data_IF_343885113271
#
_entry.id   IF_343885113271
#
_cell.length_a   1.000
_cell.length_b   1.000
_cell.length_c   1.000
_cell.angle_alpha   90.00
_cell.angle_beta   90.00
_cell.angle_gamma   90.00
#
_symmetry.space_group_name_H-M   'P 1'
#
loop_
_entity.id
_entity.type
_entity.pdbx_description
1 polymer ?
#
# COMPACT_ATOMS: atom_id res chain seq x y z
N UNK A 1 -19.40 16.36 -22.39
CA UNK A 1 -18.72 15.86 -21.05
C UNK A 1 -17.40 15.67 -21.45
N UNK A 2 -15.96 16.33 -20.63
CA UNK A 2 -14.58 15.66 -21.17
C UNK A 2 -14.39 14.49 -20.92
N UNK A 3 -14.04 13.59 -21.26
CA UNK A 3 -13.13 12.32 -21.48
C UNK A 3 -11.88 11.96 -20.97
N UNK A 4 -12.51 11.85 -19.26
CA UNK A 4 -11.23 11.98 -18.50
C UNK A 4 -10.60 9.92 -17.97
N UNK A 5 -9.99 9.67 -18.58
CA UNK A 5 -9.50 8.19 -18.30
C UNK A 5 -8.35 8.00 -17.35
N UNK A 6 -8.68 7.12 -16.27
CA UNK A 6 -7.50 6.25 -15.69
C UNK A 6 -7.31 5.27 -16.04
N UNK A 7 -5.79 4.92 -15.82
CA UNK A 7 -5.07 3.24 -16.24
C UNK A 7 -5.56 2.57 -15.36
N UNK A 8 -6.33 1.42 -15.71
CA UNK A 8 -6.49 0.23 -14.79
C UNK A 8 -5.71 -1.17 -15.72
N UNK A 9 -4.31 -1.00 -15.61
CA UNK A 9 -3.99 -2.05 -15.75
C UNK A 9 -3.16 -3.48 -14.67
N UNK A 10 -2.43 -4.13 -14.68
CA UNK A 10 -2.13 -4.63 -13.26
C UNK A 10 -0.82 -3.97 -12.49
N UNK A 11 -1.53 -4.00 -11.53
CA UNK A 11 -0.01 -3.23 -10.60
C UNK A 11 -0.88 -1.75 -10.67
N UNK A 12 -1.14 -1.61 -11.56
CA UNK A 12 -2.44 0.12 -11.22
C UNK A 12 -3.46 0.07 -9.80
N UNK A 13 -3.15 1.26 -9.35
CA UNK A 13 -4.01 1.30 -8.12
C UNK A 13 -5.29 2.76 -8.19
N UNK A 14 -6.02 2.54 -9.46
CA UNK A 14 -6.87 3.70 -9.55
C UNK A 14 -8.04 3.83 -8.12
N UNK A 15 -8.46 3.59 -7.29
CA UNK A 15 -9.17 3.58 -6.04
C UNK A 15 -7.93 4.25 -5.01
N UNK A 16 -6.97 3.90 -4.96
CA UNK A 16 -6.16 4.14 -4.03
C UNK A 16 -6.29 5.57 -3.20
N UNK A 17 -6.21 6.33 -3.98
CA UNK A 17 -7.47 7.84 -3.77
C UNK A 17 -8.13 8.25 -4.33
N UNK A 18 -8.68 9.33 -3.66
CA UNK A 18 -9.97 9.93 -4.63
C UNK A 18 -9.14 10.99 -5.54
N UNK A 19 -9.25 10.09 -7.19
CA UNK A 19 -8.66 10.50 -8.47
C UNK A 19 -9.93 11.31 -9.21
N UNK A 20 -9.99 12.34 -10.03
CA UNK A 20 -10.63 12.67 -11.03
C UNK A 20 -10.92 11.94 -12.53
N UNK A 21 -12.18 10.67 -12.63
CA UNK A 21 -11.77 10.32 -13.99
C UNK A 21 -13.17 9.65 -14.51
N UNK A 22 -13.64 9.35 -14.97
CA UNK A 22 -15.13 9.06 -15.74
C UNK A 22 -14.67 7.90 -16.57
N UNK A 23 -13.74 7.24 -16.81
CA UNK A 23 -13.92 6.23 -18.14
C UNK A 23 -12.46 5.64 -17.19
N UNK A 24 -11.90 3.91 -17.25
CA UNK A 24 -11.45 3.17 -16.88
C UNK A 24 -10.78 2.79 -18.58
N UNK A 25 -9.25 3.03 -18.47
CA UNK A 25 -8.48 2.45 -19.26
C UNK A 25 -7.87 0.83 -19.28
N UNK A 26 -8.44 -0.21 -19.81
CA UNK A 26 -7.84 -1.33 -19.67
C UNK A 26 -7.44 -1.96 -20.73
N UNK A 27 -7.64 -1.40 -22.23
CA UNK A 27 -7.64 -1.46 -23.47
C UNK A 27 -7.13 -0.74 -24.49
N UNK A 28 -6.12 -1.39 -25.50
CA UNK A 28 -5.73 -0.71 -26.45
C UNK A 28 -6.95 0.21 -27.47
N UNK A 29 -6.29 1.38 -28.10
CA UNK A 29 -7.54 2.29 -28.48
C UNK A 29 -8.10 3.68 -27.59
N UNK A 30 -8.54 2.28 -26.29
CA UNK A 30 -9.15 3.50 -25.25
C UNK A 30 -8.77 4.94 -25.36
N UNK A 31 -6.91 5.48 -25.41
CA UNK A 31 -6.38 6.54 -24.99
C UNK A 31 -6.86 7.72 -26.85
N UNK A 32 -7.25 7.07 -27.42
CA UNK A 32 -7.32 8.04 -28.34
C UNK A 32 -7.93 9.01 -28.21
N UNK A 33 -9.23 8.77 -27.43
CA UNK A 33 -10.73 9.68 -27.71
C UNK A 33 -11.12 10.20 -26.11
N UNK A 34 -9.30 10.49 -25.80
CA UNK A 34 -9.52 10.94 -24.44
C UNK A 34 -9.24 12.42 -24.35
N UNK A 35 -9.58 13.58 -23.42
CA UNK A 35 -9.03 14.51 -23.67
C UNK A 35 -7.97 14.92 -21.61
N UNK A 36 -8.20 14.06 -21.18
CA UNK A 36 -6.97 13.84 -20.09
C UNK A 36 -7.05 12.20 -19.91
N UNK A 37 -5.73 11.81 -19.55
CA UNK A 37 -5.20 10.61 -18.85
C UNK A 37 -4.74 10.88 -17.79
N UNK A 38 -5.14 10.27 -16.28
CA UNK A 38 -4.64 9.72 -15.39
C UNK A 38 -4.02 8.87 -15.43
N UNK A 39 -2.26 8.35 -14.98
CA UNK A 39 -1.64 7.33 -14.47
C UNK A 39 -2.16 7.20 -13.12
N UNK A 40 -2.11 6.38 -12.41
CA UNK A 40 -2.26 6.41 -11.12
C UNK A 40 -1.17 5.67 -10.21
N UNK A 41 -1.13 5.72 -8.79
CA UNK A 41 -0.33 5.32 -7.87
C UNK A 41 -0.29 3.85 -8.30
N UNK A 42 0.36 3.09 -7.96
CA UNK A 42 0.75 1.17 -7.71
C UNK A 42 2.47 1.43 -7.63
N UNK A 43 2.17 0.24 -8.38
CA UNK A 43 3.34 -0.75 -8.91
C UNK A 43 3.74 -1.16 -10.15
N UNK A 44 3.36 0.32 -11.06
CA UNK A 44 3.26 -0.09 -12.69
C UNK A 44 4.96 -0.53 -13.26
N UNK A 45 6.12 0.01 -12.69
CA UNK A 45 7.14 -0.23 -13.00
C UNK A 45 7.83 -1.74 -12.65
N UNK A 46 7.56 -1.96 -11.54
CA UNK A 46 8.09 -3.29 -11.14
C UNK A 46 6.24 -4.40 -11.65
N UNK A 47 5.78 -4.12 -11.69
CA UNK A 47 4.93 -4.96 -12.43
C UNK A 47 5.13 -5.29 -14.44
N UNK A 48 6.13 -4.46 -14.88
CA UNK A 48 6.69 -4.29 -15.74
C UNK A 48 5.89 -3.89 -17.06
N UNK A 49 4.73 -2.85 -16.80
CA UNK A 49 3.58 -2.56 -17.31
C UNK A 49 3.73 -2.21 -19.22
N UNK A 50 5.04 -1.49 -18.99
CA UNK A 50 5.46 -1.25 -20.83
C UNK A 50 5.75 -2.60 -21.04
N UNK A 51 6.57 -3.86 -20.51
CA UNK A 51 6.41 -4.71 -21.45
C UNK A 51 5.41 -5.66 -21.94
N UNK A 52 4.40 -5.47 -20.93
CA UNK A 52 3.31 -6.66 -20.61
C UNK A 52 2.04 -5.57 -21.43
N UNK A 53 1.78 -4.66 -21.86
CA UNK A 53 1.01 -3.89 -22.72
C UNK A 53 1.60 -3.01 -23.61
N UNK A 54 2.42 -3.65 -24.70
CA UNK A 54 2.91 -2.90 -25.97
C UNK A 54 2.68 -2.09 -26.64
N UNK A 55 1.19 -1.79 -26.58
CA UNK A 55 0.21 -0.96 -27.13
C UNK A 55 0.39 0.33 -26.17
N UNK A 56 0.69 0.42 -24.99
CA UNK A 56 0.57 1.28 -23.84
C UNK A 56 1.36 2.34 -24.15
N UNK A 57 2.79 2.35 -23.87
CA UNK A 57 3.84 2.89 -24.50
C UNK A 57 3.57 4.01 -25.56
N UNK A 58 3.11 3.25 -26.69
CA UNK A 58 3.21 4.09 -27.87
C UNK A 58 1.65 4.96 -28.24
N UNK A 59 0.66 4.77 -27.66
CA UNK A 59 -0.78 5.24 -26.90
C UNK A 59 -0.57 6.73 -26.31
N UNK A 60 0.55 6.48 -25.45
CA UNK A 60 0.55 7.32 -24.41
C UNK A 60 1.57 8.73 -25.14
N UNK A 61 2.43 7.87 -25.49
CA UNK A 61 3.84 9.17 -26.35
C UNK A 61 2.50 9.27 -28.03
N UNK A 62 1.75 8.85 -28.22
CA UNK A 62 0.94 9.66 -29.62
C UNK A 62 -0.08 10.60 -28.99
N UNK A 63 -0.75 10.41 -27.58
CA UNK A 63 -2.01 11.21 -26.94
C UNK A 63 -1.08 12.95 -26.23
N UNK A 64 0.10 12.38 -26.05
CA UNK A 64 0.89 13.47 -25.26
C UNK A 64 1.14 14.25 -26.63
N UNK A 65 1.57 13.45 -28.01
CA UNK A 65 2.01 14.54 -29.10
C UNK A 65 0.81 15.43 -29.38
N UNK A 66 -0.04 14.77 -29.36
CA UNK A 66 -1.28 15.52 -30.03
C UNK A 66 -1.87 16.40 -28.97
N UNK A 67 -0.89 16.83 -28.00
CA UNK A 67 -1.22 17.67 -27.03
C UNK A 67 -2.72 17.09 -25.78
N UNK A 68 -2.37 16.08 -25.80
CA UNK A 68 -3.18 15.16 -24.84
C UNK A 68 -3.06 15.86 -23.43
N UNK A 69 -3.65 15.69 -22.21
CA UNK A 69 -3.13 16.46 -21.09
C UNK A 69 -3.02 14.99 -20.15
N UNK A 70 -2.17 14.70 -19.61
CA UNK A 70 -1.39 13.55 -18.42
C UNK A 70 -1.21 14.03 -17.23
N UNK A 71 -1.70 13.29 -16.39
CA UNK A 71 -1.32 13.58 -14.97
C UNK A 71 -0.57 12.29 -14.53
N UNK A 72 0.48 12.25 -14.17
CA UNK A 72 1.09 11.31 -13.77
C UNK A 72 0.92 11.07 -11.79
N UNK A 73 0.63 9.44 -10.99
CA UNK A 73 0.83 10.12 -9.47
C UNK A 73 1.49 8.90 -9.04
N UNK A 74 2.59 9.07 -8.12
CA UNK A 74 3.57 8.06 -7.62
C UNK A 74 4.19 7.32 -8.58
N UNK A 75 3.78 6.18 -8.88
CA UNK A 75 4.05 5.23 -9.63
C UNK A 75 4.17 5.56 -11.07
N UNK A 76 2.89 6.26 -11.04
CA UNK A 76 2.78 7.29 -12.69
C UNK A 76 3.54 8.09 -12.79
N UNK A 77 4.13 8.86 -12.18
CA UNK A 77 5.70 9.77 -12.07
C UNK A 77 7.01 8.58 -12.61
N UNK A 78 7.24 7.48 -12.07
CA UNK A 78 7.75 6.85 -12.56
C UNK A 78 7.46 5.68 -13.75
N UNK A 79 6.51 5.42 -14.19
CA UNK A 79 6.38 5.16 -15.63
C UNK A 79 6.33 6.52 -16.43
N UNK A 80 6.21 7.70 -16.08
CA UNK A 80 6.50 8.50 -16.89
C UNK A 80 7.92 9.07 -17.45
N UNK A 81 8.92 8.68 -16.06
CA UNK A 81 10.18 9.28 -16.15
C UNK A 81 11.00 8.30 -17.22
N UNK A 82 11.92 8.82 -17.66
CA UNK A 82 13.01 8.18 -18.47
C UNK A 82 14.09 6.46 -17.73
N UNK A 83 14.05 7.22 -17.06
CA UNK A 83 14.59 5.75 -15.92
C UNK A 83 14.25 5.73 -14.71
N UNK A 84 14.33 4.42 -13.53
CA UNK A 84 14.10 4.34 -12.68
C UNK A 84 15.87 3.48 -11.83
N UNK A 85 16.91 4.24 -11.00
CA UNK A 85 17.93 3.26 -10.76
C UNK A 85 17.09 2.57 -8.85
N UNK A 86 16.96 1.42 -9.26
CA UNK A 86 16.73 0.42 -8.23
C UNK A 86 17.54 0.14 -6.95
N UNK A 87 18.79 0.62 -7.22
CA UNK A 87 19.78 0.18 -6.46
C UNK A 87 19.55 -0.83 -5.23
N UNK A 88 18.91 -2.01 -6.08
CA UNK A 88 18.70 -3.06 -4.57
C UNK A 88 19.74 -3.71 -4.45
N UNK A 89 19.57 -3.55 -3.11
CA UNK A 89 20.63 -4.44 -2.30
C UNK A 89 22.33 -3.44 -2.47
N UNK A 90 22.37 -2.33 -3.03
CA UNK A 90 23.82 -1.51 -3.71
C UNK A 90 24.05 -1.85 -4.88
N UNK A 91 23.62 -2.63 -5.50
CA UNK A 91 23.56 -3.21 -6.76
C UNK A 91 23.05 -2.36 -8.13
N UNK A 92 23.77 -1.53 -8.89
CA UNK A 92 23.10 -0.76 -9.92
C UNK A 92 22.01 -1.48 -10.25
N UNK A 93 20.71 -1.36 -10.71
CA UNK A 93 19.64 -1.76 -11.53
C UNK A 93 18.92 -0.75 -12.27
N UNK A 94 18.50 -0.26 -13.50
CA UNK A 94 17.87 0.37 -14.20
C UNK A 94 16.91 0.21 -14.99
N UNK A 95 15.83 0.58 -14.78
CA UNK A 95 14.21 0.14 -15.43
C UNK A 95 14.07 1.52 -15.94
N UNK A 96 13.37 1.64 -17.48
CA UNK A 96 13.34 2.56 -18.50
C UNK A 96 11.61 2.45 -18.45
N UNK A 97 11.52 3.91 -17.79
CA UNK A 97 10.23 4.41 -18.13
C UNK A 97 9.51 4.64 -19.38
N UNK A 98 9.05 5.52 -19.68
CA UNK A 98 8.52 6.07 -20.98
C UNK A 98 9.12 7.18 -21.88
N UNK A 99 9.54 8.01 -20.87
CA UNK A 99 10.76 8.80 -21.09
C UNK A 99 10.08 10.31 -21.35
N UNK A 100 8.53 10.63 -21.06
CA UNK A 100 7.58 11.29 -21.48
C UNK A 100 8.30 12.93 -20.36
N UNK A 101 8.61 12.43 -19.44
CA UNK A 101 9.20 13.66 -18.68
C UNK A 101 10.61 13.01 -18.35
N UNK A 102 11.75 14.27 -19.05
CA UNK A 102 13.00 13.55 -18.96
C UNK A 102 13.68 14.20 -17.37
N UNK A 103 13.08 13.03 -16.54
CA UNK A 103 14.00 13.09 -15.25
C UNK A 103 14.23 11.55 -14.80
N UNK A 104 15.25 10.88 -14.11
CA UNK A 104 15.39 9.69 -13.32
C UNK A 104 14.82 9.37 -12.10
N UNK A 105 14.51 8.49 -11.49
CA UNK A 105 14.19 8.33 -10.08
C UNK A 105 15.26 7.54 -9.57
N UNK A 106 15.48 7.66 -8.17
CA UNK A 106 16.48 6.83 -7.16
C UNK A 106 15.37 6.74 -5.93
N UNK A 107 16.29 5.67 -5.26
CA UNK A 107 15.77 5.25 -4.06
C UNK A 107 15.35 6.47 -2.84
N UNK A 108 14.33 6.84 -2.48
CA UNK A 108 14.09 7.43 -1.49
C UNK A 108 12.66 7.35 -1.10
N UNK A 109 12.95 6.47 0.59
CA UNK A 109 11.76 6.10 0.96
C UNK A 109 11.27 6.86 1.75
N UNK A 110 10.08 7.15 1.55
CA UNK A 110 9.35 8.22 2.10
C UNK A 110 7.60 7.88 2.34
N UNK A 111 7.07 7.69 3.77
CA UNK A 111 6.33 7.49 4.06
C UNK A 111 5.81 8.39 5.14
N UNK A 112 4.39 8.74 4.96
CA UNK A 112 3.61 9.73 5.93
C UNK A 112 3.13 11.32 5.36
N UNK A 113 2.35 11.58 5.94
CA UNK A 113 2.23 13.04 5.81
C UNK A 113 3.22 14.07 5.79
N UNK A 114 3.14 15.27 4.45
CA UNK A 114 4.22 15.98 3.60
C UNK A 114 3.01 17.29 3.54
N UNK A 115 3.82 18.43 3.40
CA UNK A 115 3.75 19.92 2.77
C UNK A 115 4.50 19.91 1.87
N UNK A 116 4.16 20.33 0.81
CA UNK A 116 4.47 20.64 -0.45
C UNK A 116 4.23 22.56 -0.54
N UNK A 117 5.65 23.16 -0.99
CA UNK A 117 5.40 24.16 -1.14
C UNK A 117 5.38 24.47 -2.92
N UNK A 118 4.95 25.03 -3.52
CA UNK A 118 5.01 25.71 -4.78
C UNK A 118 5.93 26.27 -4.99
N UNK A 119 6.54 26.38 -6.09
CA UNK A 119 7.76 27.23 -6.22
C UNK A 119 7.45 28.09 -7.44
N UNK A 120 7.27 27.00 -8.67
CA UNK A 120 6.94 27.84 -9.94
C UNK A 120 5.50 27.37 -10.64
N UNK A 121 4.79 28.33 -11.62
CA UNK A 121 4.15 28.33 -12.10
C UNK A 121 4.01 27.44 -13.43
N UNK A 122 3.17 26.46 -13.44
CA UNK A 122 2.95 25.67 -14.36
C UNK A 122 1.24 25.95 -14.73
N UNK A 123 0.67 24.67 -16.08
CA UNK A 123 -0.62 24.86 -16.10
C UNK A 123 -1.27 24.05 -14.96
N UNK A 124 -0.90 23.13 -14.20
CA UNK A 124 -0.99 22.98 -13.27
C UNK A 124 -1.57 23.41 -11.55
N UNK A 125 -0.12 24.40 -11.42
CA UNK A 125 0.41 24.83 -10.18
C UNK A 125 -0.39 26.69 -10.77
N UNK A 126 -0.55 26.91 -11.77
CA UNK A 126 -1.59 28.30 -11.65
C UNK A 126 -1.50 28.75 -11.20
N UNK A 127 -1.44 30.00 -10.62
CA UNK A 127 -2.24 30.61 -9.40
C UNK A 127 -1.19 30.17 -7.93
N UNK A 128 -0.61 29.67 -7.86
CA UNK A 128 -0.25 29.19 -6.45
C UNK A 128 1.06 28.88 -5.97
N UNK A 129 2.00 29.89 -6.90
CA UNK A 129 3.26 29.87 -6.38
C UNK A 129 3.29 30.69 -5.10
N UNK A 130 4.07 30.19 -3.79
CA UNK A 130 4.61 29.97 -2.54
C UNK A 130 3.16 29.86 -1.88
N UNK A 131 2.33 28.68 -1.89
CA UNK A 131 0.87 28.18 -1.47
C UNK A 131 1.92 27.04 -1.05
N UNK A 132 1.18 26.39 -0.18
CA UNK A 132 1.84 25.11 0.57
C UNK A 132 0.12 24.35 0.43
N UNK A 133 0.73 23.00 -0.26
CA UNK A 133 -0.18 21.89 -0.24
C UNK A 133 -0.13 20.72 0.77
N UNK A 134 -1.02 20.30 1.41
CA UNK A 134 -1.04 19.13 2.24
C UNK A 134 -1.15 17.63 1.28
N UNK A 135 -0.83 16.88 1.86
CA UNK A 135 -0.67 15.43 1.16
C UNK A 135 -0.09 14.58 1.88
N UNK A 136 -0.05 13.41 1.21
CA UNK A 136 0.89 11.95 2.29
C UNK A 136 2.11 11.41 0.98
N UNK A 137 3.41 11.04 1.37
CA UNK A 137 3.95 10.00 0.39
C UNK A 137 3.68 8.45 1.12
N UNK A 138 3.90 7.75 0.16
CA UNK A 138 3.71 6.11 0.07
C UNK A 138 5.09 5.30 -1.06
N UNK A 139 6.28 5.98 -0.89
CA UNK A 139 7.22 5.77 -2.16
C UNK A 139 8.82 5.15 -1.87
N UNK A 140 9.30 4.23 -2.59
CA UNK A 140 10.39 3.66 -2.48
C UNK A 140 11.63 4.43 -3.28
N UNK A 141 10.71 4.76 -4.54
CA UNK A 141 11.65 5.57 -5.26
C UNK A 141 11.55 7.24 -6.15
N UNK A 142 11.54 7.55 -4.55
CA UNK A 142 10.83 9.39 -4.85
C UNK A 142 11.85 10.30 -5.34
N UNK A 143 12.89 10.24 -5.25
CA UNK A 143 13.96 10.94 -5.39
C UNK A 143 14.71 10.83 -6.58
N UNK A 144 13.52 12.56 -7.39
CA UNK A 144 13.49 13.00 -9.01
C UNK A 144 14.91 13.65 -9.03
N UNK A 145 15.41 13.34 -10.00
CA UNK A 145 16.47 14.43 -11.06
C UNK A 145 16.50 14.59 -12.45
N UNK A 146 16.63 15.96 -12.17
CA UNK A 146 15.73 16.39 -13.93
C UNK A 146 17.06 16.19 -14.55
N UNK A 147 16.94 15.89 -15.95
CA UNK A 147 18.04 15.04 -16.95
C UNK A 147 18.31 16.71 -17.77
N UNK A 148 17.21 17.50 -18.10
CA UNK A 148 17.33 19.15 -18.26
C UNK A 148 16.20 19.57 -18.92
N UNK A 149 16.29 20.90 -19.29
CA UNK A 149 15.31 22.32 -19.41
C UNK A 149 14.27 21.93 -19.53
N UNK A 150 13.77 20.59 -20.46
CA UNK A 150 12.31 20.17 -20.82
C UNK A 150 11.15 20.05 -19.90
N UNK A 151 12.07 19.80 -18.07
CA UNK A 151 11.46 19.66 -16.95
C UNK A 151 11.52 20.98 -16.13
N UNK A 152 10.61 21.44 -15.34
CA UNK A 152 10.27 22.02 -14.14
C UNK A 152 9.81 21.30 -13.37
N UNK A 153 10.59 21.95 -12.14
CA UNK A 153 10.10 21.37 -10.53
C UNK A 153 8.80 22.63 -10.29
N UNK A 154 8.03 22.22 -10.35
CA UNK A 154 6.57 23.18 -9.60
C UNK A 154 6.27 23.00 -7.90
N UNK A 155 7.25 22.10 -7.56
CA UNK A 155 6.57 22.08 -6.27
C UNK A 155 8.12 21.15 -5.49
N UNK A 156 8.20 21.72 -3.95
CA UNK A 156 9.04 20.70 -2.87
C UNK A 156 8.44 20.27 -1.72
N UNK A 157 8.62 19.37 -1.90
CA UNK A 157 8.36 19.19 -0.39
C UNK A 157 9.50 18.71 0.88
N UNK A 158 9.05 18.88 1.79
CA UNK A 158 9.94 19.11 3.28
C UNK A 158 9.52 17.78 3.85
N UNK A 159 10.34 17.23 3.97
CA UNK A 159 10.34 15.54 5.18
C UNK A 159 11.25 15.52 5.73
N UNK A 160 10.48 15.37 6.58
CA UNK A 160 11.24 14.93 8.39
C UNK A 160 11.97 13.67 8.34
N UNK A 161 11.28 12.54 7.69
CA UNK A 161 11.97 11.10 7.82
C UNK A 161 11.83 10.71 6.45
N UNK A 162 12.66 9.96 6.83
CA UNK A 162 13.00 9.11 5.00
C UNK A 162 14.34 8.13 5.33
N UNK A 163 14.27 7.37 4.50
CA UNK A 163 14.87 5.88 4.54
C UNK A 163 14.71 5.59 5.91
N UNK A 164 14.28 5.47 6.72
CA UNK A 164 13.94 5.17 8.32
C UNK A 164 14.68 6.21 9.34
N UNK A 165 15.27 7.20 8.86
CA UNK A 165 15.57 8.46 9.65
C UNK A 165 15.11 9.67 9.82
N UNK A 166 15.91 10.06 10.79
CA UNK A 166 15.22 11.16 11.20
C UNK A 166 16.00 12.29 11.06
N UNK A 167 15.73 12.75 9.64
CA UNK A 167 16.32 13.77 9.14
C UNK A 167 15.57 14.91 8.24
N UNK A 168 15.72 16.25 8.15
CA UNK A 168 15.05 16.74 6.98
C UNK A 168 15.85 17.15 5.75
N UNK A 169 15.20 16.77 5.11
CA UNK A 169 15.37 16.69 3.62
C UNK A 169 14.14 17.63 2.53
N UNK A 170 14.41 18.83 1.76
CA UNK A 170 14.25 18.99 0.68
C UNK A 170 14.08 18.43 -0.60
N UNK A 171 12.76 18.00 -1.09
CA UNK A 171 13.06 17.32 -2.25
C UNK A 171 11.86 17.98 -3.32
N UNK A 172 12.46 17.36 -4.74
CA UNK A 172 11.20 17.83 -6.10
C UNK A 172 10.11 16.80 -5.12
N UNK A 173 9.05 17.48 -5.75
CA UNK A 173 7.86 15.98 -5.40
C UNK A 173 6.47 16.98 -6.56
N UNK A 174 6.76 17.83 -7.12
CA UNK A 174 5.88 18.38 -8.07
C UNK A 174 6.60 18.46 -9.43
N UNK A 175 6.38 17.85 -10.49
CA UNK A 175 7.17 18.47 -12.30
C UNK A 175 6.28 18.51 -12.75
N UNK A 176 6.81 19.36 -14.15
CA UNK A 176 5.74 19.67 -15.45
C UNK A 176 6.86 19.33 -16.45
N UNK A 177 6.45 19.04 -17.59
CA UNK A 177 6.65 19.55 -19.13
C UNK A 177 6.81 20.68 -18.98
N UNK A 178 7.61 21.24 -20.07
CA UNK A 178 7.71 22.71 -20.28
C UNK A 178 7.11 22.37 -22.09
N UNK A 179 7.30 21.35 -22.63
CA UNK A 179 6.80 21.17 -23.77
C UNK A 179 5.47 20.50 -23.89
N UNK A 180 5.17 19.47 -23.11
CA UNK A 180 3.95 18.82 -22.93
C UNK A 180 3.01 19.19 -21.77
N UNK A 181 1.73 19.31 -22.75
CA UNK A 181 0.45 19.11 -21.03
C UNK A 181 1.08 17.72 -20.23
N UNK A 182 2.24 17.24 -19.77
CA UNK A 182 2.13 16.78 -18.79
C UNK A 182 2.49 16.84 -17.53
N UNK A 183 1.82 16.91 -15.89
CA UNK A 183 2.16 17.17 -14.97
C UNK A 183 2.18 15.93 -14.39
N UNK A 184 3.60 15.70 -12.82
CA UNK A 184 3.51 14.64 -12.24
C UNK A 184 3.83 15.02 -10.78
N UNK A 185 3.14 13.86 -10.02
CA UNK A 185 3.57 14.40 -8.62
C UNK A 185 3.61 13.21 -7.36
N UNK A 186 4.52 13.40 -6.69
CA UNK A 186 5.25 12.02 -6.25
C UNK A 186 4.19 11.81 -4.36
N UNK A 187 3.48 13.01 -4.49
CA UNK A 187 2.30 13.60 -3.15
C UNK A 187 1.14 13.29 -3.94
N UNK A 188 0.31 12.57 -2.73
CA UNK A 188 -0.85 11.94 -3.04
C UNK A 188 -1.75 12.98 -1.96
N UNK A 189 -3.26 12.77 -2.32
CA UNK A 189 -4.20 13.34 -1.97
C UNK A 189 -4.65 14.77 -2.62
N UNK A 190 -3.88 15.29 -3.41
CA UNK A 190 -3.56 16.66 -4.16
C UNK A 190 -4.00 16.69 -5.12
N UNK A 191 -4.80 15.90 -5.84
CA UNK A 191 -6.23 15.70 -6.57
C UNK A 191 -6.91 15.34 -6.25
N UNK A 192 -7.26 15.47 -5.27
CA UNK A 192 -8.93 15.28 -4.55
C UNK A 192 -10.14 16.24 -5.03
N UNK A 193 -11.28 16.10 -5.00
CA UNK A 193 -12.42 17.61 -4.93
C UNK A 193 -11.97 18.46 -4.88
N UNK A 194 -11.25 19.09 -3.72
CA UNK A 194 -11.60 20.40 -3.28
C UNK A 194 -9.94 20.85 -3.79
N UNK A 195 -9.70 20.03 -4.51
CA UNK A 195 -7.37 20.58 -4.53
C UNK A 195 -7.61 21.63 -5.54
N UNK A 196 -6.78 22.65 -5.54
CA UNK A 196 -6.45 23.94 -6.12
C UNK A 196 -5.73 23.36 -7.68
N UNK A 197 -5.11 21.73 -7.34
CA UNK A 197 -4.48 21.38 -8.77
C UNK A 197 -5.69 20.62 -9.79
N UNK A 198 -6.49 20.09 -8.80
CA UNK A 198 -7.95 19.56 -9.85
C UNK A 198 -8.53 20.79 -9.82
N UNK A 199 -8.96 22.11 -9.71
CA UNK A 199 -9.35 23.00 -10.02
C UNK A 199 -8.49 23.42 -11.31
N UNK A 200 -7.38 23.63 -11.70
CA UNK A 200 -6.74 24.01 -12.76
C UNK A 200 -6.88 22.88 -13.72
N UNK A 201 -7.07 21.53 -13.54
CA UNK A 201 -6.94 20.41 -14.31
C UNK A 201 -7.90 20.30 -15.25
N UNK A 202 -9.25 20.93 -14.08
CA UNK A 202 -10.66 21.15 -15.22
C UNK A 202 -10.68 22.43 -15.78
N UNK A 203 -9.68 23.43 -15.20
CA UNK A 203 -9.91 24.70 -15.97
C UNK A 203 -9.29 24.27 -17.42
N UNK A 204 -8.31 23.51 -17.34
CA UNK A 204 -7.24 23.25 -18.59
C UNK A 204 -8.32 22.78 -19.65
N UNK A 205 -9.10 21.67 -19.18
CA UNK A 205 -10.10 20.90 -20.13
C UNK A 205 -11.59 21.64 -20.17
N UNK A 206 -11.30 23.41 -19.95
CA UNK A 206 -12.59 23.86 -20.28
C UNK A 206 -13.89 23.62 -18.97
N UNK A 207 -13.56 23.26 -18.12
CA UNK A 207 -14.86 22.38 -17.17
C UNK A 207 -14.51 23.52 -15.74
N UNK A 208 -15.82 24.35 -15.85
CA UNK A 208 -15.81 25.57 -14.66
C UNK A 208 -17.39 25.03 -13.50
N UNK A 209 -18.18 24.12 -14.29
CA UNK A 209 -18.97 23.81 -13.41
C UNK A 209 -18.94 22.82 -12.08
N UNK A 210 -18.81 23.64 -10.71
CA UNK A 210 -18.57 22.50 -9.38
C UNK A 210 -19.68 21.43 -9.13
N UNK A 211 -20.50 20.86 -10.37
CA UNK A 211 -21.74 20.23 -10.13
C UNK A 211 -20.83 18.56 -11.44
N UNK A 212 -20.11 19.52 -12.57
CA UNK A 212 -20.00 18.91 -13.57
C UNK A 212 -18.77 17.87 -12.76
N UNK A 213 -17.91 19.02 -12.02
CA UNK A 213 -16.76 18.68 -11.47
C UNK A 213 -16.71 16.92 -10.52
N UNK A 214 -17.78 17.18 -9.57
CA UNK A 214 -17.92 16.30 -8.58
C UNK A 214 -18.46 14.85 -9.37
N UNK A 215 -18.84 14.68 -10.53
CA UNK A 215 -19.22 13.68 -11.11
C UNK A 215 -18.60 12.90 -11.66
N UNK A 216 -17.13 13.86 -12.25
CA UNK A 216 -15.51 12.87 -12.11
C UNK A 216 -15.22 12.46 -10.66
N UNK A 217 -15.37 11.99 -9.98
CA UNK A 217 -15.13 11.36 -8.61
C UNK A 217 -15.93 10.35 -8.18
N UNK A 218 -17.03 10.52 -9.14
CA UNK A 218 -18.11 9.48 -8.77
C UNK A 218 -17.39 7.76 -8.77
N UNK A 219 -16.73 7.38 -9.87
CA UNK A 219 -15.83 6.39 -9.62
C UNK A 219 -14.95 5.85 -8.72
N UNK A 220 -14.63 7.01 -8.44
CA UNK A 220 -13.73 7.24 -6.86
C UNK A 220 -14.82 6.55 -5.76
N UNK A 221 -16.02 7.48 -5.82
CA UNK A 221 -16.27 7.01 -4.43
C UNK A 221 -17.29 6.35 -4.45
N UNK A 222 -17.60 4.93 -5.31
CA UNK A 222 -18.37 3.94 -5.14
C UNK A 222 -17.29 2.94 -4.88
N UNK A 223 -15.91 3.33 -4.30
CA UNK A 223 -14.98 2.29 -4.18
C UNK A 223 -14.72 2.72 -2.73
N UNK A 224 -15.23 4.05 -2.05
CA UNK A 224 -15.01 4.74 -0.94
C UNK A 224 -15.46 3.59 0.28
N UNK A 225 -15.40 4.08 1.82
CA UNK A 225 -15.32 3.43 2.71
C UNK A 225 -16.64 4.00 3.08
N UNK A 226 -17.59 3.22 3.17
CA UNK A 226 -19.17 4.14 3.15
C UNK A 226 -19.47 3.35 4.71
N UNK A 227 -20.50 4.42 5.28
CA UNK A 227 -20.69 3.32 6.87
C UNK A 227 -21.78 2.55 6.40
N UNK A 228 -21.64 1.22 7.26
CA UNK A 228 -22.82 0.81 6.77
C UNK A 228 -24.38 1.30 7.58
N UNK A 229 -25.78 1.23 7.23
CA UNK A 229 -26.77 1.90 8.01
C UNK A 229 -27.40 1.64 9.29
N UNK A 230 -26.71 0.21 9.75
CA UNK A 230 -26.60 -0.63 10.97
C UNK A 230 -25.89 0.37 11.99
N UNK A 231 -26.37 0.21 13.40
CA UNK A 231 -25.82 0.89 14.62
C UNK A 231 -24.37 0.29 14.62
N UNK A 232 -23.06 1.53 14.33
CA UNK A 232 -21.74 1.24 14.38
C UNK A 232 -21.71 -0.09 15.84
N UNK A 233 -20.38 -0.72 14.74
CA UNK A 233 -20.05 -2.08 16.09
C UNK A 233 -18.96 -1.74 15.84
N UNK A 234 -18.00 -2.38 17.33
CA UNK A 234 -16.69 -2.78 17.11
C UNK A 234 -16.50 -3.82 16.17
N UNK A 235 -15.37 -3.78 15.55
CA UNK A 235 -15.08 -4.52 14.34
C UNK A 235 -14.22 -5.98 15.50
N UNK A 236 -14.79 -7.35 14.96
CA UNK A 236 -13.48 -8.50 15.13
C UNK A 236 -12.00 -8.24 15.03
N UNK A 237 -11.02 -8.06 15.90
CA UNK A 237 -10.00 -7.48 15.14
C UNK A 237 -8.98 -9.10 15.06
N UNK A 238 -8.05 -9.24 14.09
CA UNK A 238 -7.06 -10.49 13.58
C UNK A 238 -5.78 -9.26 13.62
N UNK A 239 -4.75 -9.80 14.39
CA UNK A 239 -3.66 -9.29 14.47
C UNK A 239 -2.52 -10.11 14.29
N UNK A 240 -1.94 -10.05 12.68
CA UNK A 240 -1.13 -10.94 11.86
C UNK A 240 0.37 -10.33 12.43
N UNK A 241 0.60 -11.35 13.34
CA UNK A 241 2.37 -11.25 13.92
C UNK A 241 3.59 -11.95 13.19
N UNK A 242 4.80 -12.09 13.65
CA UNK A 242 5.64 -12.83 12.97
C UNK A 242 6.56 -12.89 13.79
N UNK A 243 7.70 -13.81 14.35
CA UNK A 243 8.63 -14.41 15.24
C UNK A 243 9.50 -13.44 14.78
N UNK A 244 9.92 -12.76 13.46
CA UNK A 244 10.91 -11.70 12.88
C UNK A 244 10.30 -10.93 11.31
N UNK A 245 11.43 -9.41 11.23
CA UNK A 245 11.05 -9.41 10.18
C UNK A 245 10.90 -9.99 8.98
N UNK A 246 10.29 -10.06 8.17
CA UNK A 246 10.16 -10.48 6.29
C UNK A 246 10.13 -11.89 6.05
N UNK A 247 8.53 -12.26 7.36
CA UNK A 247 8.12 -13.48 7.25
C UNK A 247 7.16 -13.68 6.41
N UNK A 248 6.39 -12.57 5.47
CA UNK A 248 5.58 -12.80 4.92
C UNK A 248 4.37 -12.52 5.69
N UNK A 249 3.90 -11.48 6.60
CA UNK A 249 3.00 -11.25 7.50
C UNK A 249 2.15 -10.24 6.12
N UNK A 250 2.74 -9.50 5.35
CA UNK A 250 2.21 -8.61 4.25
C UNK A 250 1.11 -9.78 3.33
N UNK A 251 2.07 -10.45 2.75
CA UNK A 251 1.09 -11.16 1.97
C UNK A 251 -0.11 -12.37 2.93
N UNK A 252 0.46 -13.05 3.88
CA UNK A 252 -0.62 -13.43 4.78
C UNK A 252 -1.59 -12.34 5.42
N UNK A 253 -1.48 -11.01 5.30
CA UNK A 253 -2.76 -9.86 5.91
C UNK A 253 -3.46 -10.02 4.63
N UNK A 254 -2.83 -9.70 3.28
CA UNK A 254 -3.53 -9.44 1.78
C UNK A 254 -4.89 -10.89 1.84
N UNK A 255 -4.09 -11.92 1.83
CA UNK A 255 -4.45 -12.84 1.58
C UNK A 255 -5.96 -12.85 2.54
N UNK A 256 -5.66 -12.93 3.81
CA UNK A 256 -7.09 -12.96 4.97
C UNK A 256 -8.18 -11.80 4.90
N UNK A 257 -7.56 -10.66 4.00
CA UNK A 257 -8.33 -9.83 3.66
C UNK A 257 -9.47 -10.11 2.48
N UNK A 258 -8.70 -10.95 1.74
CA UNK A 258 -9.45 -11.41 0.42
C UNK A 258 -10.18 -12.74 0.81
N UNK A 259 -10.19 -13.76 1.63
CA UNK A 259 -10.93 -14.39 2.03
C UNK A 259 -12.23 -13.77 2.74
N UNK A 260 -11.93 -13.29 3.58
CA UNK A 260 -13.09 -12.28 4.60
C UNK A 260 -13.88 -11.73 3.99
N UNK A 261 -13.57 -10.70 2.86
CA UNK A 261 -13.88 -10.02 1.78
C UNK A 261 -15.13 -10.96 0.80
N UNK A 262 -14.52 -12.33 0.22
CA UNK A 262 -15.17 -13.01 -0.36
C UNK A 262 -16.19 -14.19 0.13
N UNK A 263 -16.12 -14.04 1.59
CA UNK A 263 -16.61 -14.93 2.43
C UNK A 263 -18.26 -13.39 2.94
N UNK A 264 -18.34 -12.18 1.57
CA UNK A 264 -19.26 -11.74 2.03
C UNK A 264 -18.67 -10.39 3.49
N UNK A 265 -17.92 -10.17 4.39
CA UNK A 265 -17.74 -9.39 5.52
C UNK A 265 -17.10 -8.12 5.05
N UNK A 266 -17.63 -7.15 5.65
CA UNK A 266 -16.81 -5.36 5.21
C UNK A 266 -15.50 -5.70 6.45
N UNK A 267 -14.80 -5.86 5.37
CA UNK A 267 -13.05 -5.79 5.93
C UNK A 267 -12.39 -4.72 5.46
N UNK A 268 -12.14 -4.07 6.90
CA UNK A 268 -10.60 -2.93 7.03
C UNK A 268 -9.19 -3.55 7.13
N UNK A 269 -8.59 -2.94 6.90
CA UNK A 269 -6.64 -3.14 6.94
C UNK A 269 -5.89 -2.31 7.65
N UNK A 270 -5.36 -2.48 8.85
CA UNK A 270 -4.79 -1.25 9.26
C UNK A 270 -2.95 -1.91 9.78
N UNK A 271 -2.13 -1.16 9.92
CA UNK A 271 -0.82 -1.24 9.96
C UNK A 271 -0.41 -0.65 11.16
N UNK A 272 0.23 -1.77 12.25
CA UNK A 272 0.97 -0.96 13.24
C UNK A 272 2.36 -0.32 12.63
N UNK A 273 2.62 1.22 13.01
CA UNK A 273 3.29 1.82 12.37
C UNK A 273 3.49 2.95 11.38
N UNK A 274 4.65 3.60 10.96
CA UNK A 274 4.45 4.17 9.85
C UNK A 274 4.28 3.88 8.49
N UNK A 275 5.07 3.04 8.35
CA UNK A 275 4.99 1.95 6.74
C UNK A 275 3.95 1.72 6.25
N UNK A 276 3.21 2.55 5.51
CA UNK A 276 1.78 2.69 5.12
C UNK A 276 2.21 1.55 3.48
N UNK A 277 3.41 1.66 3.19
CA UNK A 277 3.19 0.67 1.50
C UNK A 277 2.90 -0.85 2.03
N UNK A 278 3.16 -1.41 3.47
CA UNK A 278 2.49 -2.85 3.83
C UNK A 278 1.18 -2.59 3.09
N UNK A 279 0.66 -1.55 3.41
CA UNK A 279 -0.91 -1.46 2.70
C UNK A 279 -1.12 -1.80 1.76
N UNK A 280 -0.16 -1.33 0.46
CA UNK A 280 -0.36 -1.57 -0.56
C UNK A 280 -1.24 -2.59 -1.37
N UNK A 281 -0.73 -3.91 -1.09
CA UNK A 281 -1.38 -5.62 -1.46
C UNK A 281 -2.87 -5.72 -1.16
N UNK A 282 -2.93 -5.45 0.92
CA UNK A 282 -3.89 -5.78 0.80
C UNK A 282 -5.12 -4.47 0.39
N UNK A 283 -4.82 -3.20 0.33
CA UNK A 283 -5.89 -2.08 -0.51
C UNK A 283 -6.05 -2.74 -2.10
N UNK A 284 -4.54 -2.93 -2.60
CA UNK A 284 -5.28 -3.22 -4.03
C UNK A 284 -6.09 -5.21 -4.54
N UNK A 285 -5.77 -5.89 -3.50
CA UNK A 285 -6.58 -7.05 -2.79
C UNK A 285 -8.06 -6.24 -3.06
N UNK A 286 -8.73 -5.41 -2.14
CA UNK A 286 -9.74 -5.20 -1.48
C UNK A 286 -10.74 -3.88 -2.81
N UNK A 287 -9.68 -3.77 -3.47
CA UNK A 287 -9.93 -2.36 -4.57
C UNK A 287 -10.74 -0.96 -3.64
N UNK A 288 -9.88 -0.42 -2.27
CA UNK A 288 -10.17 0.06 -1.51
C UNK A 288 -9.13 1.67 -1.27
N UNK A 289 -9.71 2.52 -0.98
CA UNK A 289 -8.39 3.43 -1.24
C UNK A 289 -8.18 4.26 0.37
N UNK A 290 -6.80 3.74 0.93
CA UNK A 290 -6.01 4.60 1.76
C UNK A 290 -6.95 5.67 2.50
N UNK A 291 -6.83 5.15 3.67
CA UNK A 291 -7.28 6.28 4.81
C UNK A 291 -6.39 6.45 5.78
N UNK A 292 -6.41 7.83 6.80
CA UNK A 292 -5.05 7.55 7.72
C UNK A 292 -5.52 7.02 8.95
N UNK A 293 -6.57 6.66 9.44
CA UNK A 293 -6.77 5.16 10.34
C UNK A 293 -6.54 4.50 10.12
N UNK A 294 -5.85 3.81 9.30
CA UNK A 294 -4.85 2.57 8.69
C UNK A 294 -4.01 2.50 9.37
N UNK A 295 -3.09 3.89 9.95
CA UNK A 295 -1.93 3.62 9.99
C UNK A 295 -1.90 3.85 11.41
N UNK A 296 -2.09 2.92 12.31
CA UNK A 296 -1.87 3.21 14.35
C UNK A 296 -0.77 3.25 14.33
N UNK A 297 -0.48 4.31 15.29
CA UNK A 297 0.41 5.42 15.88
C UNK A 297 1.36 4.04 16.70
N UNK A 298 3.05 3.93 16.41
CA UNK A 298 3.38 3.16 17.50
C UNK A 298 4.87 3.71 17.55
N UNK A 299 5.05 3.79 18.96
CA UNK A 299 6.52 5.05 19.32
C UNK A 299 7.45 3.86 19.17
N UNK A 300 8.61 4.48 18.51
CA UNK A 300 10.29 3.67 18.78
C UNK A 300 11.48 4.93 18.91
N UNK A 301 11.79 4.69 20.09
CA UNK A 301 13.23 5.78 20.33
C UNK A 301 12.88 6.74 20.41
N UNK A 302 11.32 7.12 21.22
CA UNK A 302 10.76 8.49 21.70
C UNK A 302 10.13 9.37 20.61
N UNK A 303 9.95 8.66 19.89
CA UNK A 303 9.38 8.98 18.01
C UNK A 303 8.29 8.69 17.61
N UNK A 304 7.19 9.17 17.29
CA UNK A 304 5.71 7.97 17.20
C UNK A 304 6.17 8.11 15.78
N UNK A 305 5.42 7.11 15.04
CA UNK A 305 5.56 6.23 14.15
C UNK A 305 3.83 5.74 13.47
N UNK A 306 3.90 6.49 12.58
CA UNK A 306 2.50 6.46 11.95
C UNK A 306 1.20 7.67 12.78
N UNK A 307 0.31 8.02 11.78
CA UNK A 307 -1.10 8.64 11.87
C UNK A 307 -1.71 8.88 12.88
N UNK A 308 -2.45 7.80 13.89
CA UNK A 308 -3.66 7.89 14.39
C UNK A 308 -3.43 7.27 15.65
N UNK A 309 -4.15 7.17 16.60
CA UNK A 309 -3.78 6.82 17.53
C UNK A 309 -4.79 5.24 17.65
N UNK A 310 -4.19 4.40 18.41
CA UNK A 310 -5.13 3.04 18.82
C UNK A 310 -6.60 2.99 18.35
N UNK A 311 -6.96 4.40 19.79
CA UNK A 311 -8.51 4.35 19.93
C UNK A 311 -9.12 4.96 18.50
N UNK A 312 -8.49 6.09 18.17
CA UNK A 312 -8.99 6.09 16.80
C UNK A 312 -9.30 5.41 15.75
N UNK A 313 -8.43 4.99 15.49
CA UNK A 313 -8.05 3.66 14.26
C UNK A 313 -9.19 2.79 14.99
N UNK A 314 -9.89 2.34 15.67
CA UNK A 314 -11.08 1.50 16.03
C UNK A 314 -12.31 2.51 15.92
N UNK A 315 -12.30 3.14 16.71
CA UNK A 315 -13.57 4.49 16.38
C UNK A 315 -13.67 4.61 15.20
N UNK A 316 -12.95 5.21 13.89
CA UNK A 316 -13.25 4.60 12.67
C UNK A 316 -13.68 3.61 11.90
N UNK A 317 -13.07 2.75 12.17
CA UNK A 317 -13.20 1.36 12.12
C UNK A 317 -14.85 0.53 12.36
N UNK A 318 -15.21 1.36 14.02
CA UNK A 318 -16.64 0.79 14.20
C UNK A 318 -17.53 1.56 14.05
N UNK A 319 -17.18 3.16 13.26
CA UNK A 319 -17.76 3.84 12.92
C UNK A 319 -18.26 3.56 11.44
N UNK A 320 -17.84 2.44 10.74
CA UNK A 320 -17.82 2.29 9.44
C UNK A 320 -18.68 0.92 9.44
N UNK A 321 -19.01 0.49 10.84
CA UNK A 321 -19.70 -0.89 11.22
C UNK A 321 -18.72 -1.84 10.38
N UNK A 322 -17.64 -1.88 10.59
CA UNK A 322 -16.45 -3.08 9.69
C UNK A 322 -16.87 -4.76 10.82
N UNK A 323 -16.87 -5.47 9.94
CA UNK A 323 -16.84 -6.78 10.73
C UNK A 323 -15.90 -7.53 11.32
N UNK A 324 -14.94 -6.73 10.20
CA UNK A 324 -13.48 -7.51 10.81
C UNK A 324 -12.57 -6.42 10.47
N UNK A 325 -11.53 -6.04 11.02
CA UNK A 325 -10.37 -5.19 10.99
C UNK A 325 -8.91 -6.19 11.22
N UNK A 326 -8.35 -6.16 10.39
CA UNK A 326 -6.88 -6.95 10.05
C UNK A 326 -6.13 -6.30 10.32
N UNK A 327 -5.12 -6.17 11.54
CA UNK A 327 -3.93 -5.24 11.68
C UNK A 327 -2.52 -6.30 11.67
N UNK A 328 -1.53 -5.39 10.77
CA UNK A 328 -0.64 -6.03 10.14
C UNK A 328 0.42 -5.59 11.56
N UNK A 329 1.27 -6.11 11.95
CA UNK A 329 2.01 -6.26 13.09
C UNK A 329 3.50 -5.49 12.47
N UNK A 330 4.02 -4.88 13.24
CA UNK A 330 5.31 -4.22 12.64
C UNK A 330 6.36 -5.30 13.46
N UNK A 331 7.50 -5.68 11.90
CA UNK A 331 8.97 -6.28 12.24
C UNK A 331 8.66 -7.64 12.88
N UNK A 332 9.05 -8.15 14.05
CA UNK A 332 8.87 -9.44 14.72
C UNK A 332 7.79 -9.06 15.59
N UNK A 333 6.99 -9.86 16.32
CA UNK A 333 6.33 -9.39 17.39
C UNK A 333 7.01 -9.06 18.39
N UNK A 334 8.18 -9.14 19.34
CA UNK A 334 8.98 -8.55 20.65
C UNK A 334 9.75 -7.36 19.84
N UNK A 335 9.79 -6.91 18.67
CA UNK A 335 10.83 -6.09 18.55
C UNK A 335 10.04 -4.57 18.51
N UNK A 336 10.98 -3.81 19.28
CA UNK A 336 10.16 -2.75 19.72
C UNK A 336 10.77 -2.02 21.44
N UNK A 337 10.34 -0.89 21.69
CA UNK A 337 10.70 -0.23 23.32
C UNK A 337 9.98 -1.12 24.46
N UNK A 338 10.10 -1.84 25.57
CA UNK A 338 9.39 -1.56 26.46
C UNK A 338 9.13 -0.67 27.17
N UNK A 339 8.81 0.43 26.51
CA UNK A 339 8.32 1.47 27.15
C UNK A 339 6.87 2.13 26.37
N UNK A 340 5.97 0.76 26.75
CA UNK A 340 4.11 1.13 26.13
C UNK A 340 3.44 2.09 27.14
N UNK A 341 2.42 2.83 26.39
CA UNK A 341 1.65 4.17 27.23
C UNK A 341 0.12 3.53 26.68
N UNK A 342 -0.93 3.84 27.68
CA UNK A 342 -2.00 3.49 27.21
C UNK A 342 -2.37 4.08 25.94
N UNK A 343 -1.93 4.89 25.31
CA UNK A 343 -2.45 5.43 23.92
C UNK A 343 -1.61 4.74 22.83
N UNK A 344 -0.14 4.52 23.15
CA UNK A 344 0.85 4.22 22.15
C UNK A 344 1.90 3.24 22.55
N UNK A 345 1.89 2.40 21.88
CA UNK A 345 2.84 0.96 22.08
C UNK A 345 4.01 1.19 21.41
N UNK A 346 4.97 0.19 21.61
CA UNK A 346 6.51 0.09 20.92
C UNK A 346 6.59 -0.84 20.80
N UNK A 347 5.59 -2.01 20.29
CA UNK A 347 6.19 -3.29 19.90
C UNK A 347 4.41 -4.14 19.45
N UNK A 348 4.37 -4.69 18.74
CA UNK A 348 3.36 -5.92 18.26
C UNK A 348 2.63 -6.33 19.23
N UNK A 349 3.50 -6.88 20.22
CA UNK A 349 3.14 -7.74 21.51
C UNK A 349 2.41 -6.26 22.56
N UNK A 350 2.87 -5.48 22.22
CA UNK A 350 2.18 -4.06 23.41
C UNK A 350 1.26 -3.89 23.09
N UNK A 351 0.60 -4.05 21.42
CA UNK A 351 -0.86 -3.18 20.66
C UNK A 351 -1.50 -4.69 21.23
N UNK A 352 -1.23 -5.76 21.43
CA UNK A 352 -2.22 -7.21 21.60
C UNK A 352 -2.27 -7.01 23.10
N UNK A 353 -1.23 -6.93 24.35
CA UNK A 353 -1.73 -6.39 25.40
C UNK A 353 -2.62 -5.58 25.88
N UNK A 354 -3.11 -4.71 25.14
CA UNK A 354 -3.89 -3.64 25.66
C UNK A 354 -5.50 -3.92 24.78
N UNK A 355 -5.25 -4.37 23.35
CA UNK A 355 -6.34 -4.61 22.55
C UNK A 355 -6.83 -5.73 22.78
N UNK A 356 -8.05 -5.79 22.99
CA UNK A 356 -8.85 -7.74 22.36
C UNK A 356 -8.34 -7.75 21.05
N UNK A 357 -8.01 -9.16 20.48
CA UNK A 357 -7.36 -9.14 19.43
C UNK A 357 -6.95 -11.12 19.10
N UNK A 358 -7.58 -11.47 18.17
CA UNK A 358 -7.46 -12.89 17.77
C UNK A 358 -5.87 -12.51 16.78
N UNK A 359 -5.08 -13.84 17.56
CA UNK A 359 -3.64 -14.01 16.87
C UNK A 359 -3.54 -14.81 15.37
N UNK A 360 -3.00 -14.19 14.98
CA UNK A 360 -2.11 -15.27 13.56
C UNK A 360 -0.75 -14.66 13.88
N UNK A 361 -0.18 -16.55 14.14
CA UNK A 361 1.25 -16.37 14.33
C UNK A 361 2.10 -16.47 13.08
N UNK A 362 3.32 -15.83 12.77
CA UNK A 362 3.88 -16.62 11.47
C UNK A 362 5.14 -16.73 11.46
N UNK A 363 5.89 -17.85 11.20
CA UNK A 363 7.48 -17.78 11.11
C UNK A 363 7.85 -18.56 9.74
N UNK A 364 8.73 -18.30 9.08
CA UNK A 364 9.09 -18.58 8.06
C UNK A 364 10.55 -19.39 7.81
N UNK A 365 10.79 -20.84 6.89
CA UNK A 365 11.45 -21.70 6.83
C UNK A 365 12.48 -21.29 5.96
N UNK A 366 12.34 -20.19 5.22
CA UNK A 366 13.74 -19.60 4.69
C UNK A 366 14.49 -19.30 5.43
N UNK A 367 14.90 -18.72 6.22
CA UNK A 367 16.23 -18.33 6.94
C UNK A 367 16.81 -19.70 8.24
N UNK A 368 16.57 -20.48 8.53
CA UNK A 368 16.93 -21.33 9.19
C UNK A 368 16.12 -22.68 9.11
N UNK A 369 15.59 -23.04 8.12
CA UNK A 369 14.91 -24.13 7.76
C UNK A 369 13.40 -24.61 8.79
N UNK A 370 12.72 -25.74 8.51
CA UNK A 370 11.91 -26.17 9.33
C UNK A 370 11.85 -26.22 10.50
N UNK A 371 12.78 -26.55 11.17
CA UNK A 371 13.14 -26.89 12.49
C UNK A 371 13.15 -25.52 13.48
N UNK A 372 13.90 -24.26 12.77
CA UNK A 372 14.22 -23.12 13.23
C UNK A 372 13.19 -22.35 13.56
N UNK A 373 11.79 -22.45 12.10
CA UNK A 373 10.74 -22.05 12.16
C UNK A 373 9.87 -22.45 13.42
N UNK A 374 9.74 -23.82 13.04
CA UNK A 374 9.13 -24.45 14.30
C UNK A 374 9.69 -24.28 16.03
N UNK A 375 10.91 -23.97 16.32
CA UNK A 375 11.23 -23.44 17.19
C UNK A 375 10.94 -21.92 17.81
N UNK A 376 11.34 -21.03 17.00
CA UNK A 376 10.45 -20.05 17.05
C UNK A 376 9.18 -19.71 17.10
N UNK A 377 8.20 -20.53 16.55
CA UNK A 377 6.89 -20.51 17.10
C UNK A 377 6.77 -21.18 18.00
N UNK A 378 7.11 -22.51 18.62
CA UNK A 378 6.93 -22.54 19.66
C UNK A 378 7.48 -21.60 21.26
N UNK A 379 8.27 -21.17 21.16
CA UNK A 379 8.85 -20.03 21.98
C UNK A 379 7.39 -18.83 22.43
N UNK A 380 7.02 -18.21 21.20
CA UNK A 380 6.80 -16.78 20.83
C UNK A 380 5.50 -17.46 21.44
N UNK A 381 4.64 -18.63 20.79
CA UNK A 381 3.28 -19.08 21.01
C UNK A 381 2.80 -18.53 22.92
N UNK A 382 4.42 -19.53 23.68
CA UNK A 382 4.49 -19.72 24.91
C UNK A 382 4.57 -17.94 25.56
N UNK A 383 5.01 -16.95 25.13
CA UNK A 383 4.85 -15.70 25.39
C UNK A 383 3.46 -15.34 25.00
N UNK A 384 2.82 -15.12 24.01
CA UNK A 384 1.57 -14.94 23.65
C UNK A 384 0.63 -15.82 24.63
N UNK A 385 0.55 -17.14 25.08
CA UNK A 385 -0.20 -17.54 26.10
C UNK A 385 -0.06 -17.19 27.35
N UNK A 386 1.19 -16.51 27.47
CA UNK A 386 1.75 -16.16 29.01
C UNK A 386 0.37 -14.55 29.54
N UNK A 387 0.64 -14.00 28.41
CA UNK A 387 -0.14 -12.72 28.25
C UNK A 387 -1.77 -12.62 28.18
N UNK A 388 -1.81 -13.97 27.47
CA UNK A 388 -3.86 -14.12 27.69
C UNK A 388 -3.71 -14.24 25.78
N UNK A 389 -3.09 -13.99 25.11
CA UNK A 389 -3.31 -13.79 23.97
C UNK A 389 -2.89 -15.15 22.88
N UNK A 390 -3.46 -16.36 23.02
CA UNK A 390 -2.97 -17.80 22.42
C UNK A 390 -3.36 -17.28 20.82
N UNK A 391 -2.90 -17.75 20.22
CA UNK A 391 -2.67 -17.84 18.77
C UNK A 391 -4.13 -18.54 18.27
N UNK A 392 -4.63 -18.13 17.10
CA UNK A 392 -5.76 -18.92 16.83
C UNK A 392 -5.28 -20.30 16.11
N UNK A 393 -4.09 -19.24 14.83
CA UNK A 393 -3.79 -20.19 13.49
C UNK A 393 -1.48 -19.72 13.92
N UNK A 394 -0.85 -20.79 13.62
CA UNK A 394 0.09 -20.71 13.80
C UNK A 394 0.61 -21.05 12.18
N UNK A 395 1.38 -20.33 11.58
CA UNK A 395 1.64 -20.14 10.46
C UNK A 395 3.36 -20.82 10.28
N UNK A 396 3.54 -22.23 9.27
CA UNK A 396 4.53 -21.92 8.84
C UNK A 396 4.91 -21.35 7.22
N UNK A 397 5.50 -20.61 7.04
CA UNK A 397 5.67 -19.91 5.56
C UNK A 397 7.03 -20.02 5.10
N UNK A 398 6.88 -20.32 4.02
CA UNK A 398 8.11 -20.58 2.85
C UNK A 398 8.38 -22.03 2.86
N UNK A 399 7.69 -22.66 2.95
CA UNK A 399 8.00 -24.20 2.98
C UNK A 399 8.61 -24.52 1.66
N UNK A 400 9.61 -25.72 1.89
CA UNK A 400 10.06 -26.38 0.39
C UNK A 400 9.11 -27.70 0.46
N UNK A 401 9.24 -27.44 -0.81
CA UNK A 401 8.10 -28.81 -1.12
C UNK A 401 8.30 -30.37 -1.48
N UNK A 402 7.42 -30.58 -0.31
CA UNK A 402 7.33 -32.07 0.46
C UNK A 402 7.82 -32.12 1.72
N UNK A 403 8.25 -31.14 2.54
CA UNK A 403 7.98 -30.95 3.60
C UNK A 403 7.15 -31.07 4.99
N UNK A 404 5.43 -31.08 4.65
CA UNK A 404 4.32 -30.88 5.35
C UNK A 404 4.09 -31.63 5.80
N UNK A 405 4.97 -32.88 5.59
CA UNK A 405 4.68 -34.24 6.04
C UNK A 405 5.71 -34.98 6.84
N UNK A 406 6.77 -34.02 7.09
CA UNK A 406 8.12 -34.22 7.86
C UNK A 406 7.95 -34.46 9.62
N UNK A 407 8.30 -35.45 9.66
CA UNK A 407 8.18 -35.98 11.48
C UNK A 407 8.18 -34.77 12.27
N UNK A 408 9.05 -34.17 12.06
CA UNK A 408 9.05 -32.33 12.74
C UNK A 408 7.14 -31.87 12.90
N UNK A 409 7.07 -31.46 11.65
CA UNK A 409 5.49 -30.69 10.92
C UNK A 409 4.62 -31.43 12.00
N UNK A 410 4.54 -32.89 11.59
CA UNK A 410 3.62 -33.31 12.30
C UNK A 410 3.08 -33.76 13.71
N UNK A 411 4.68 -33.74 14.52
CA UNK A 411 5.03 -33.90 15.48
C UNK A 411 4.51 -32.16 16.43
N UNK A 412 4.54 -31.55 15.67
CA UNK A 412 4.48 -30.23 16.01
C UNK A 412 2.83 -29.82 15.62
N UNK A 413 2.13 -30.30 14.91
CA UNK A 413 1.04 -29.89 14.64
C UNK A 413 0.09 -30.65 15.83
N UNK A 414 0.50 -32.07 16.62
CA UNK A 414 -0.36 -32.38 17.11
C UNK A 414 0.27 -31.94 19.07
N UNK A 415 1.01 -31.08 18.68
CA UNK A 415 1.68 -30.27 20.07
C UNK A 415 0.32 -29.07 19.95
N UNK A 416 0.03 -28.29 18.95
CA UNK A 416 -0.66 -27.30 18.66
C UNK A 416 -2.24 -27.97 18.59
N UNK A 417 -2.68 -28.62 18.16
CA UNK A 417 -3.83 -29.25 18.25
C UNK A 417 -4.25 -29.46 19.76
N UNK A 418 -2.98 -30.05 20.94
CA UNK A 418 -3.16 -29.95 22.22
C UNK A 418 -3.56 -28.67 22.84
N UNK A 419 -3.29 -27.27 22.43
CA UNK A 419 -3.48 -26.56 22.54
C UNK A 419 -4.71 -25.75 22.14
N UNK A 420 -5.53 -26.13 20.97
CA UNK A 420 -6.21 -25.32 20.46
C UNK A 420 -6.00 -24.31 19.58
N UNK A 421 -4.77 -24.72 19.18
CA UNK A 421 -3.92 -23.89 17.79
C UNK A 421 -4.03 -24.59 16.52
N UNK A 422 -4.40 -24.43 15.59
CA UNK A 422 -4.07 -25.15 13.96
C UNK A 422 -2.67 -24.38 13.64
N UNK A 423 -2.40 -25.48 12.83
CA UNK A 423 -0.99 -25.32 12.06
C UNK A 423 -1.14 -24.99 10.52
N UNK A 424 -0.82 -23.77 10.12
CA UNK A 424 -1.33 -23.85 8.23
C UNK A 424 0.28 -24.01 8.36
N UNK A 425 0.14 -24.50 6.57
CA UNK A 425 1.55 -24.35 5.73
C UNK A 425 1.96 -23.53 4.94
N UNK A 426 2.62 -23.00 4.50
CA UNK A 426 2.32 -22.43 2.87
C UNK A 426 3.39 -22.45 2.27
N UNK A 427 3.77 -22.83 1.32
CA UNK A 427 4.52 -23.35 0.20
C UNK A 427 5.59 -21.90 -0.26
N UNK A 428 6.64 -22.06 -0.22
CA UNK A 428 7.80 -20.99 -1.39
C UNK A 428 7.33 -20.53 -1.99
N UNK A 429 6.48 -19.22 -2.31
CA UNK A 429 5.87 -18.72 -3.79
C UNK A 429 7.44 -17.84 -4.28
N UNK A 430 7.18 -17.55 -5.29
CA UNK A 430 7.94 -17.10 -6.93
C UNK A 430 8.02 -15.21 -6.27
N UNK A 431 7.26 -15.37 -5.42
CA UNK A 431 6.87 -13.77 -4.73
C UNK A 431 8.47 -13.60 -3.59
N UNK A 432 8.71 -14.88 -3.09
CA UNK A 432 9.48 -15.33 -1.50
C UNK A 432 10.97 -14.48 -2.33
N UNK A 433 11.79 -15.01 -3.25
CA UNK A 433 12.62 -14.85 -3.90
C UNK A 433 13.15 -13.54 -4.45
N UNK A 434 12.31 -12.19 -4.64
CA UNK A 434 12.13 -11.02 -4.83
C UNK A 434 12.70 -10.12 -3.59
N UNK A 435 13.73 -9.15 -3.94
CA UNK A 435 13.48 -8.21 -2.84
C UNK A 435 12.63 -7.28 -2.36
N UNK A 436 12.78 -7.22 -1.25
CA UNK A 436 11.21 -6.57 -0.51
C UNK A 436 11.17 -4.90 -1.11
N UNK A 437 11.99 -4.52 -1.58
CA UNK A 437 11.99 -2.76 -2.43
C UNK A 437 11.19 -3.28 -3.77
N UNK A 438 11.32 -4.54 -4.21
CA UNK A 438 10.24 -4.97 -5.44
C UNK A 438 9.01 -5.50 -5.62
N UNK A 439 7.96 -4.91 -4.99
CA UNK A 439 6.68 -5.51 -4.64
C UNK A 439 6.46 -5.27 -5.93
N UNK A 440 5.68 -6.13 -6.55
CA UNK A 440 4.58 -6.09 -7.48
C UNK A 440 2.96 -6.59 -7.05
N UNK A 441 2.52 -6.00 -7.23
CA UNK A 441 0.93 -6.06 -6.48
C UNK A 441 0.21 -7.36 -7.43
N UNK A 442 0.39 -7.04 -8.26
CA UNK A 442 -0.43 -8.60 -9.23
C UNK A 442 -0.21 -9.91 -8.64
N UNK A 443 1.57 -9.82 -8.56
CA UNK A 443 1.54 -11.01 -7.75
C UNK A 443 1.39 -11.24 -6.50
N UNK A 444 1.40 -10.25 -5.88
CA UNK A 444 1.09 -10.72 -4.46
C UNK A 444 -0.71 -10.45 -4.34
N UNK A 445 -1.18 -9.69 -5.36
CA UNK A 445 -2.89 -10.36 -5.29
C UNK A 445 -2.86 -11.89 -5.65
N UNK A 446 -2.39 -12.60 -6.84
CA UNK A 446 -2.17 -14.47 -7.48
C UNK A 446 -2.26 -15.16 -6.35
N UNK A 447 -0.86 -14.52 -5.39
CA UNK A 447 -0.83 -15.35 -4.28
C UNK A 447 -1.94 -15.13 -2.95
N UNK A 448 -2.06 -14.18 -3.02
CA UNK A 448 -2.98 -13.90 -1.86
C UNK A 448 -4.09 -14.76 -1.96
N UNK A 449 -4.69 -14.72 -3.39
CA UNK A 449 -6.03 -15.71 -3.78
C UNK A 449 -5.52 -17.34 -3.57
N UNK A 450 -4.66 -17.35 -3.85
CA UNK A 450 -4.36 -18.91 -4.00
C UNK A 450 -3.70 -19.79 -2.73
N UNK A 451 -3.10 -18.61 -1.26
CA UNK A 451 -3.49 -18.58 -0.37
C UNK A 451 -4.92 -19.10 0.45
N UNK A 452 -5.27 -17.83 0.36
CA UNK A 452 -7.29 -18.03 0.56
C UNK A 452 -7.90 -19.10 0.40
N UNK A 453 -7.82 -19.60 -0.98
CA UNK A 453 -8.34 -20.43 -1.74
C UNK A 453 -7.87 -21.97 -1.21
N UNK A 454 -6.59 -22.25 -1.00
CA UNK A 454 -5.99 -23.80 -1.03
C UNK A 454 -6.67 -23.74 0.50
N UNK A 455 -6.38 -23.21 1.67
CA UNK A 455 -6.50 -23.39 2.82
C UNK A 455 -6.57 -22.77 3.65
N UNK A 456 -6.89 -21.20 3.62
CA UNK A 456 -6.83 -20.10 4.85
C UNK A 456 -8.60 -20.21 4.95
N UNK A 457 -9.08 -20.31 3.92
CA UNK A 457 -10.61 -19.16 4.47
C UNK A 457 -10.88 -20.62 5.32
N UNK A 458 -11.63 -21.77 4.50
CA UNK A 458 -12.00 -23.03 5.37
C UNK A 458 -11.62 -22.90 6.82
N UNK A 459 -10.18 -22.84 6.65
CA UNK A 459 -9.68 -23.10 8.34
C UNK A 459 -9.94 -21.88 9.25
N UNK A 460 -9.83 -20.36 8.72
CA UNK A 460 -10.27 -18.73 9.26
C UNK A 460 -11.51 -19.14 9.87
N UNK A 461 -12.25 -19.72 9.00
CA UNK A 461 -13.82 -19.35 9.67
C UNK A 461 -14.36 -20.81 10.78
N UNK A 462 -13.66 -21.78 10.56
CA UNK A 462 -14.14 -22.88 11.35
C UNK A 462 -13.65 -22.36 12.75
N UNK A 463 -12.48 -21.39 12.35
CA UNK A 463 -11.48 -21.18 14.04
C UNK A 463 -11.97 -19.69 14.33
N UNK A 464 -12.84 -19.24 13.90
CA UNK A 464 -13.62 -18.08 14.06
C UNK A 464 -15.03 -18.24 14.57
N UNK A 465 -15.58 -19.10 14.22
CA UNK A 465 -17.13 -19.50 14.93
C UNK A 465 -16.51 -20.51 15.96
N UNK A 466 -15.76 -21.16 16.55
CA UNK A 466 -15.19 -21.59 18.20
C UNK A 466 -15.01 -20.66 19.26
N UNK A 467 -15.07 -19.32 19.05
CA UNK A 467 -14.43 -18.56 19.74
C UNK A 467 -15.64 -17.33 19.89
#
# INVERSE_FOLDING_TARGET
MARIGILKVRGAMPHYEELPFNIYVDESGMIRDLDALIIPPGTLVESKVLERYGWLGREVWDFVERGGTVVGVCSGVQFLSKSINLNVRGLPGYVEGLGVLNISLEPLIVTGPVLVKVINESWATRGLVNTELGGWQAHTYGKINVLNNDVQIDGVSTITRYNYRNATLETPTLVSSRKYRVFGTMVHGILGPNSPISKNLFNELGIHDERIIREYYKLSDERAWAPREDAPRIPRIITVASTMTGEGKTLLTSALVHCLSREGYYVGVAKLGGDIRDLHPSLYVLKRPFKPWMSIMLRWDDKALGWVGWREALSNAAGLGLDYLVVEGVMGLLTGSSRDSEDVFSSTIGFMKQVGTDVILIASAAYDGVEGAIFRLRSYIKELIEIGRKPIIAVLNNMYHGTHEDEEVVRFRRELEGLSILLMTIDALPISSKPEELIDLGDYEEAAVKISEESLCEHLIGSLGQS
#
